data_IF_618368045396
#
_entry.id   IF_618368045396
#
_cell.length_a   1.000
_cell.length_b   1.000
_cell.length_c   1.000
_cell.angle_alpha   90.00
_cell.angle_beta   90.00
_cell.angle_gamma   90.00
#
_symmetry.space_group_name_H-M   'P 1'
#
loop_
_entity.id
_entity.type
_entity.pdbx_description
1 polymer ?
#
# COMPACT_ATOMS: atom_id res chain seq x y z
N UNK A 1 72.53 17.77 -4.69
CA UNK A 1 71.47 16.53 -4.18
C UNK A 1 70.31 17.46 -4.91
N UNK A 2 69.61 16.53 -5.66
CA UNK A 2 68.14 16.97 -6.01
C UNK A 2 67.13 15.91 -5.90
N UNK A 3 65.84 16.74 -4.96
CA UNK A 3 64.63 15.95 -4.22
C UNK A 3 64.16 15.48 -5.47
N UNK A 4 63.57 14.14 -5.30
CA UNK A 4 62.67 13.35 -6.63
C UNK A 4 61.31 13.15 -5.55
N UNK A 5 60.45 13.50 -6.23
CA UNK A 5 59.07 13.06 -6.18
C UNK A 5 58.31 12.17 -6.67
N UNK A 6 57.40 11.49 -5.85
CA UNK A 6 56.75 10.36 -6.81
C UNK A 6 55.70 11.14 -7.20
N UNK A 7 54.56 10.27 -8.27
CA UNK A 7 53.72 10.62 -9.03
C UNK A 7 52.31 10.84 -8.37
N UNK A 8 51.59 12.47 -8.45
CA UNK A 8 50.50 12.44 -7.66
C UNK A 8 49.61 11.52 -7.63
N UNK A 9 48.92 11.45 -6.75
CA UNK A 9 47.39 10.58 -6.63
C UNK A 9 46.55 10.91 -5.94
N UNK A 10 45.46 11.45 -7.15
CA UNK A 10 44.27 12.19 -6.56
C UNK A 10 43.27 10.92 -6.50
N UNK A 11 42.55 11.55 -5.60
CA UNK A 11 41.21 10.49 -4.46
C UNK A 11 40.16 11.45 -4.28
N UNK A 12 38.90 11.15 -5.02
CA UNK A 12 37.63 11.76 -4.63
C UNK A 12 36.69 11.35 -3.31
N UNK A 13 36.80 11.75 -2.31
CA UNK A 13 35.72 11.65 -1.21
C UNK A 13 33.94 11.05 -1.77
N UNK A 14 33.92 10.06 -1.14
CA UNK A 14 32.54 9.52 -1.49
C UNK A 14 31.42 10.53 -1.02
N UNK A 15 30.18 11.37 -1.12
CA UNK A 15 29.39 11.69 -0.44
C UNK A 15 29.03 10.46 0.51
N UNK A 16 28.52 11.05 2.05
CA UNK A 16 27.79 10.31 2.79
C UNK A 16 26.46 9.98 2.48
N UNK A 17 26.12 8.65 2.64
CA UNK A 17 24.71 8.20 2.58
C UNK A 17 23.90 8.94 3.26
N UNK A 18 23.01 9.10 2.33
CA UNK A 18 21.31 9.98 2.42
C UNK A 18 20.26 8.86 2.82
N UNK A 19 19.24 9.45 3.18
CA UNK A 19 18.04 8.31 2.79
C UNK A 19 17.55 7.89 1.44
N UNK A 20 16.65 6.93 1.00
CA UNK A 20 16.45 6.34 -0.08
C UNK A 20 15.40 7.57 -0.35
N UNK A 21 15.17 7.48 -1.78
CA UNK A 21 13.64 8.46 -2.34
C UNK A 21 12.96 7.30 -3.00
N UNK A 22 11.86 7.77 -2.33
CA UNK A 22 10.99 6.67 -2.60
C UNK A 22 9.35 7.52 -2.63
N UNK A 23 8.66 6.65 -4.22
CA UNK A 23 7.00 7.28 -4.43
C UNK A 23 6.34 6.17 -4.24
N UNK A 24 4.73 6.20 -3.65
CA UNK A 24 4.04 5.69 -3.42
C UNK A 24 2.90 5.47 -4.98
N UNK A 25 2.59 4.10 -5.38
CA UNK A 25 2.09 4.35 -6.64
C UNK A 25 0.14 3.94 -6.31
N UNK A 26 -0.19 4.69 -7.77
CA UNK A 26 -1.96 4.31 -7.34
C UNK A 26 -2.31 2.89 -6.69
N UNK A 27 -3.42 3.08 -6.07
CA UNK A 27 -4.64 2.06 -5.45
C UNK A 27 -5.43 1.71 -6.18
N UNK A 28 -5.53 0.13 -6.76
CA UNK A 28 -6.24 -0.26 -7.50
C UNK A 28 -6.89 -1.65 -6.61
N UNK A 29 -7.81 -2.01 -7.21
CA UNK A 29 -8.52 -3.60 -7.21
C UNK A 29 -9.05 -3.39 -5.93
N UNK A 30 -9.63 -2.49 -5.44
CA UNK A 30 -10.21 -2.39 -4.50
C UNK A 30 -11.22 -3.07 -3.79
N UNK A 31 -11.62 -3.65 -2.76
CA UNK A 31 -12.60 -4.82 -2.16
C UNK A 31 -13.03 -4.18 -0.81
N UNK A 32 -13.67 -5.19 0.01
CA UNK A 32 -14.32 -4.75 1.20
C UNK A 32 -12.99 -4.66 1.90
N UNK A 33 -12.07 -6.01 1.77
CA UNK A 33 -11.41 -6.16 2.80
C UNK A 33 -9.64 -6.56 2.03
N UNK A 34 -9.62 -5.70 0.95
CA UNK A 34 -8.23 -6.15 0.23
C UNK A 34 -7.95 -4.58 -0.54
N UNK A 35 -6.59 -4.06 -0.88
CA UNK A 35 -6.88 -3.66 -2.01
C UNK A 35 -5.23 -3.90 -2.69
N UNK A 36 -4.83 -3.41 -3.59
CA UNK A 36 -3.36 -3.16 -4.25
C UNK A 36 -2.60 -2.12 -4.15
N UNK A 37 -1.82 -1.95 -3.89
CA UNK A 37 -0.71 -0.58 -4.40
C UNK A 37 0.89 -1.09 -4.47
N UNK A 38 1.50 0.11 -4.02
CA UNK A 38 3.28 -0.43 -4.41
C UNK A 38 3.70 0.98 -4.25
N UNK A 39 5.05 0.62 -4.90
CA UNK A 39 6.16 1.74 -4.65
C UNK A 39 7.08 1.56 -5.50
N UNK A 40 7.55 2.88 -6.19
CA UNK A 40 8.94 3.01 -6.65
C UNK A 40 10.03 3.76 -6.26
N UNK A 41 11.18 2.89 -5.29
CA UNK A 41 12.30 3.20 -5.21
C UNK A 41 13.50 3.89 -5.73
N UNK A 42 13.51 4.96 -6.47
CA UNK A 42 14.01 5.86 -7.39
C UNK A 42 15.73 6.14 -6.93
N UNK A 43 15.73 5.70 -6.08
CA UNK A 43 17.50 6.09 -5.27
C UNK A 43 17.43 5.32 -3.88
N UNK A 44 18.52 4.98 -3.90
CA UNK A 44 19.05 3.98 -2.55
C UNK A 44 19.64 5.11 -1.62
N UNK A 45 20.07 6.57 -2.30
CA UNK A 45 20.61 7.43 -1.07
C UNK A 45 22.08 7.69 -1.31
N UNK A 46 22.79 6.62 -2.00
CA UNK A 46 23.96 5.88 -1.78
C UNK A 46 24.97 4.85 -0.60
N UNK A 47 23.13 3.94 -0.04
CA UNK A 47 23.61 3.08 0.89
C UNK A 47 22.26 1.69 0.63
N UNK A 48 22.41 0.76 0.19
CA UNK A 48 21.32 -0.34 0.29
C UNK A 48 20.13 -0.43 0.47
N UNK A 49 19.09 -0.09 0.13
CA UNK A 49 17.86 -0.41 0.42
C UNK A 49 17.91 -1.58 0.70
N UNK A 50 17.25 -1.82 2.62
CA UNK A 50 17.42 -3.46 2.84
C UNK A 50 16.03 -3.85 3.13
N UNK A 51 14.87 -3.15 3.29
CA UNK A 51 13.45 -3.68 3.08
C UNK A 51 13.25 -1.88 2.50
N UNK A 52 11.69 -2.50 1.55
CA UNK A 52 10.89 -1.48 0.95
C UNK A 52 9.47 -2.08 1.23
N UNK A 53 8.36 -1.19 1.30
CA UNK A 53 6.86 -2.02 1.37
C UNK A 53 5.95 -1.01 1.69
N UNK A 54 4.40 -0.80 1.99
CA UNK A 54 4.02 -0.11 2.16
C UNK A 54 3.11 0.01 3.50
N UNK A 55 3.45 1.45 4.44
CA UNK A 55 2.79 1.60 5.93
C UNK A 55 1.51 1.73 5.59
N UNK A 56 0.77 1.42 6.06
CA UNK A 56 -1.16 1.76 6.17
C UNK A 56 -1.54 1.79 7.53
N UNK A 57 -3.01 2.88 7.80
CA UNK A 57 -3.84 2.74 8.47
C UNK A 57 -4.60 3.36 7.97
N UNK A 58 -5.10 4.02 9.59
CA UNK A 58 -6.82 4.76 9.45
C UNK A 58 -6.75 6.13 9.73
N UNK A 59 -5.23 6.39 9.91
CA UNK A 59 -4.50 7.86 10.09
C UNK A 59 -4.12 8.66 9.09
N UNK A 60 -3.66 9.78 8.84
CA UNK A 60 -2.70 10.53 7.74
C UNK A 60 -1.12 10.26 7.77
N UNK A 61 -1.11 9.84 7.06
CA UNK A 61 1.04 9.50 7.21
C UNK A 61 1.21 8.50 8.09
N UNK A 62 0.85 6.96 7.71
CA UNK A 62 1.05 5.96 8.67
C UNK A 62 2.52 5.94 8.37
N UNK A 63 3.21 4.87 9.05
CA UNK A 63 4.51 4.43 9.50
C UNK A 63 4.73 3.21 9.77
N UNK A 64 5.71 2.90 9.61
CA UNK A 64 6.42 1.33 9.78
C UNK A 64 5.79 1.07 11.46
N UNK A 65 5.49 1.70 12.15
CA UNK A 65 5.03 1.39 13.34
C UNK A 65 4.01 1.38 13.58
N UNK A 66 2.62 1.77 12.58
CA UNK A 66 1.43 1.59 12.08
C UNK A 66 1.41 -0.09 11.66
N UNK A 67 0.65 -0.53 10.77
CA UNK A 67 0.42 -1.87 9.89
C UNK A 67 1.67 -1.62 8.62
N UNK A 68 2.25 -2.58 8.28
CA UNK A 68 3.14 -2.14 7.14
C UNK A 68 3.48 -3.82 5.83
N UNK A 69 3.86 -3.69 4.95
CA UNK A 69 4.28 -5.02 4.05
C UNK A 69 5.48 -4.70 4.14
N UNK A 70 6.02 -6.29 3.80
CA UNK A 70 7.53 -6.15 3.52
C UNK A 70 7.80 -6.84 1.95
N UNK A 71 7.95 -5.82 1.09
CA UNK A 71 7.84 -6.28 -0.17
C UNK A 71 9.26 -6.57 -1.07
N UNK A 72 10.20 -6.78 -0.44
CA UNK A 72 11.47 -6.97 -0.68
C UNK A 72 12.48 -5.89 -0.56
N UNK A 73 13.85 -5.82 -1.13
CA UNK A 73 14.89 -5.13 -0.91
C UNK A 73 15.42 -4.09 -2.40
N UNK A 74 16.18 -3.08 -2.23
CA UNK A 74 17.11 -3.10 -3.01
C UNK A 74 15.43 -1.76 -4.47
N UNK A 75 16.52 -1.23 -5.17
CA UNK A 75 15.81 -0.02 -5.37
C UNK A 75 14.44 -0.48 -6.91
N UNK A 76 13.95 0.10 -7.78
CA UNK A 76 13.03 -0.14 -8.77
C UNK A 76 11.27 -0.16 -7.98
N UNK A 77 10.31 -0.62 -9.22
CA UNK A 77 8.82 -0.64 -8.91
C UNK A 77 8.73 -2.11 -7.94
N UNK A 78 7.92 -1.86 -7.31
CA UNK A 78 7.16 -3.05 -6.59
C UNK A 78 5.62 -3.05 -6.30
N UNK A 79 5.02 -4.43 -6.01
CA UNK A 79 3.93 -4.45 -5.63
C UNK A 79 3.49 -4.82 -4.32
N UNK A 80 2.24 -4.04 -3.80
CA UNK A 80 2.09 -4.89 -2.54
C UNK A 80 0.44 -4.78 -2.63
N UNK A 81 0.15 -6.38 -1.86
CA UNK A 81 -1.17 -6.86 -1.65
C UNK A 81 -1.70 -6.35 -0.11
N UNK A 82 -2.47 -5.72 -0.11
CA UNK A 82 -3.27 -5.20 1.45
C UNK A 82 -4.28 -5.94 1.58
N UNK A 83 -4.37 -6.89 2.69
CA UNK A 83 -5.49 -7.76 2.86
C UNK A 83 -5.58 -7.44 4.63
N UNK A 84 -7.02 -7.74 4.76
CA UNK A 84 -7.63 -7.87 6.08
C UNK A 84 -8.23 -6.52 6.69
N UNK A 85 -8.36 -5.92 6.01
CA UNK A 85 -8.92 -4.24 5.91
C UNK A 85 -10.55 -4.49 6.36
N UNK A 86 -10.89 -3.94 6.97
CA UNK A 86 -12.37 -3.52 7.72
C UNK A 86 -13.04 -2.70 6.43
N UNK A 87 -13.99 -3.44 6.13
CA UNK A 87 -15.16 -2.93 5.11
C UNK A 87 -15.57 -1.33 5.38
N UNK A 88 -16.01 -0.53 4.35
CA UNK A 88 -16.45 0.60 4.57
C UNK A 88 -15.71 1.34 5.08
N UNK A 89 -13.99 1.60 5.11
CA UNK A 89 -13.55 2.31 6.10
C UNK A 89 -12.24 3.01 5.42
N UNK A 90 -12.11 4.53 5.68
CA UNK A 90 -10.56 5.04 4.95
C UNK A 90 -9.71 4.60 5.03
N UNK A 91 -8.52 4.05 4.20
CA UNK A 91 -7.42 4.06 4.68
C UNK A 91 -6.21 4.77 3.97
N UNK A 92 -4.74 4.76 4.65
CA UNK A 92 -4.35 6.35 4.40
C UNK A 92 -2.75 5.59 4.32
N UNK A 93 -2.39 5.31 2.95
CA UNK A 93 -0.93 4.58 2.42
C UNK A 93 0.53 5.50 1.90
N UNK A 94 1.50 4.47 2.38
CA UNK A 94 2.39 5.53 2.29
C UNK A 94 3.25 4.14 1.53
N UNK A 95 4.48 4.35 0.23
CA UNK A 95 5.61 3.38 0.09
C UNK A 95 6.29 3.93 1.47
N UNK A 96 7.01 2.96 1.65
CA UNK A 96 8.57 3.17 2.58
C UNK A 96 9.55 2.65 2.02
N UNK A 97 10.93 2.70 2.20
CA UNK A 97 11.91 2.30 1.97
C UNK A 97 12.95 2.33 2.92
N UNK A 98 13.83 1.67 3.90
CA UNK A 98 14.75 1.75 4.34
C UNK A 98 16.30 1.52 4.33
N UNK A 99 17.23 2.27 4.34
CA UNK A 99 18.28 2.09 3.98
C UNK A 99 19.30 2.28 6.15
N UNK A 100 20.73 2.37 5.34
CA UNK A 100 21.34 2.08 7.12
C UNK A 100 21.42 4.14 7.51
N UNK A 101 20.84 5.04 6.85
CA UNK A 101 20.78 6.16 7.12
C UNK A 101 19.38 6.31 8.08
N UNK A 102 18.65 5.74 7.59
CA UNK A 102 16.79 5.16 7.87
C UNK A 102 16.32 4.83 6.98
N UNK A 103 14.89 5.14 7.37
CA UNK A 103 13.41 5.23 6.50
C UNK A 103 12.86 6.51 6.13
N UNK A 104 12.87 6.06 4.97
CA UNK A 104 12.07 7.26 3.80
C UNK A 104 10.35 6.36 3.54
N UNK A 105 9.71 7.58 3.28
CA UNK A 105 8.36 7.52 2.79
C UNK A 105 8.10 8.55 1.91
N UNK A 106 7.56 8.04 1.01
CA UNK A 106 6.70 8.58 -0.53
C UNK A 106 5.32 9.07 0.45
N UNK A 107 5.21 9.81 -0.65
CA UNK A 107 3.56 10.99 -0.50
C UNK A 107 2.54 9.76 0.27
N UNK A 108 1.82 10.63 0.70
CA UNK A 108 0.38 9.76 1.35
C UNK A 108 -0.81 9.92 0.46
N UNK A 109 -1.27 8.58 0.35
CA UNK A 109 -2.46 8.95 -0.41
C UNK A 109 -3.68 7.80 0.23
N UNK A 110 -5.13 8.18 0.05
CA UNK A 110 -6.17 7.22 0.71
C UNK A 110 -7.10 6.53 -0.29
N UNK A 111 -7.78 5.61 0.40
CA UNK A 111 -8.71 4.91 -0.59
C UNK A 111 -10.10 4.48 0.53
N UNK A 112 -11.09 4.44 0.05
CA UNK A 112 -11.87 3.54 1.07
C UNK A 112 -12.38 2.32 0.16
N UNK A 113 -12.26 1.19 1.42
CA UNK A 113 -12.57 -0.04 1.18
C UNK A 113 -14.40 -0.26 1.34
N UNK A 114 -14.56 -0.80 -0.01
CA UNK A 114 -15.79 -1.29 -0.07
C UNK A 114 -16.54 -1.81 0.63
N UNK A 115 -18.31 -0.88 1.08
CA UNK A 115 -19.13 -1.66 1.89
C UNK A 115 -19.62 -3.20 1.98
N UNK A 116 -20.25 -4.01 2.62
CA UNK A 116 -20.74 -4.61 1.94
C UNK A 116 -22.34 -4.53 1.22
N UNK A 117 -22.93 -5.23 0.85
CA UNK A 117 -24.06 -5.24 -0.10
C UNK A 117 -25.52 -5.08 1.33
N UNK A 118 -26.26 -4.24 0.80
CA UNK A 118 -27.26 -4.26 2.16
C UNK A 118 -28.34 -4.78 1.01
N UNK A 119 -29.30 -5.77 2.16
CA UNK A 119 -30.13 -6.70 1.37
C UNK A 119 -31.48 -6.72 2.59
N UNK A 120 -32.86 -6.70 1.75
CA UNK A 120 -33.84 -6.93 2.71
C UNK A 120 -34.64 -7.98 2.10
N UNK A 121 -35.35 -8.90 3.09
CA UNK A 121 -36.37 -9.74 2.50
C UNK A 121 -37.51 -9.11 2.80
N UNK A 122 -38.50 -9.50 1.56
CA UNK A 122 -39.93 -9.54 1.44
C UNK A 122 -40.45 -10.53 2.72
N UNK A 123 -41.96 -10.09 3.17
CA UNK A 123 -42.85 -10.89 4.07
C UNK A 123 -42.87 -12.16 3.50
N UNK A 124 -43.10 -13.32 3.69
CA UNK A 124 -44.12 -14.33 3.10
C UNK A 124 -45.23 -13.58 2.65
N UNK A 125 -45.83 -14.38 1.72
CA UNK A 125 -47.22 -13.72 0.87
C UNK A 125 -47.60 -15.27 0.49
N UNK A 126 -49.13 -15.06 -0.15
CA UNK A 126 -49.50 -15.61 -1.08
C UNK A 126 -49.62 -17.64 -0.46
N UNK A 127 -49.77 -17.52 1.09
CA UNK A 127 -49.51 -18.80 1.37
C UNK A 127 -50.93 -19.93 1.20
N UNK A 128 -50.42 -20.85 0.33
CA UNK A 128 -51.44 -21.92 0.57
C UNK A 128 -50.88 -23.21 1.22
N UNK A 129 -51.44 -24.68 1.06
CA UNK A 129 -51.21 -25.37 1.38
C UNK A 129 -50.01 -26.30 0.45
N UNK A 130 -49.38 -25.45 -0.50
CA UNK A 130 -48.45 -26.28 -0.72
C UNK A 130 -47.66 -25.24 -1.37
N UNK A 131 -47.56 -24.05 -1.10
CA UNK A 131 -46.50 -22.96 -1.85
C UNK A 131 -46.77 -21.93 -0.69
N UNK A 132 -45.38 -21.09 -1.04
CA UNK A 132 -45.75 -19.65 -0.49
C UNK A 132 -44.85 -18.79 -1.65
N UNK A 133 -44.87 -17.13 -1.01
CA UNK A 133 -44.32 -16.60 -2.46
C UNK A 133 -43.38 -15.48 -0.95
N UNK A 134 -42.43 -15.70 -1.49
CA UNK A 134 -41.38 -14.85 -0.70
C UNK A 134 -40.10 -14.14 -1.83
N UNK A 135 -39.24 -13.09 -1.40
CA UNK A 135 -38.48 -12.25 -1.76
C UNK A 135 -37.43 -12.02 -0.91
N UNK A 136 -36.97 -10.76 -1.62
CA UNK A 136 -35.79 -9.54 -0.99
C UNK A 136 -35.57 -8.34 -1.85
N UNK A 137 -34.81 -7.73 -2.03
CA UNK A 137 -34.41 -6.74 -2.55
C UNK A 137 -32.90 -6.21 -2.21
N UNK A 138 -31.99 -5.86 -3.20
CA UNK A 138 -30.40 -5.79 -2.32
C UNK A 138 -30.65 -4.17 -2.86
N UNK A 139 -30.73 -3.40 -1.54
CA UNK A 139 -30.73 -1.73 -1.18
C UNK A 139 -29.98 -0.98 -2.11
N UNK A 140 -28.25 -1.85 -1.87
CA UNK A 140 -27.11 -1.08 -2.28
C UNK A 140 -26.05 -2.22 -2.37
N UNK A 141 -25.31 -2.19 -3.30
CA UNK A 141 -24.71 -3.26 -3.79
C UNK A 141 -23.15 -3.25 -3.33
N UNK A 142 -22.62 -2.09 -2.56
CA UNK A 142 -21.90 -1.66 -1.30
C UNK A 142 -20.15 -1.39 -2.69
N UNK A 143 -20.50 -1.38 -3.65
CA UNK A 143 -19.99 -0.89 -4.42
C UNK A 143 -19.23 -2.19 -5.59
N UNK A 144 -19.83 -3.52 -5.00
CA UNK A 144 -19.58 -4.15 -6.38
C UNK A 144 -20.50 -5.07 -7.11
N UNK A 145 -20.48 -5.51 -7.97
CA UNK A 145 -20.95 -6.36 -8.71
C UNK A 145 -22.09 -7.18 -8.29
N UNK A 146 -23.46 -7.11 -8.24
CA UNK A 146 -24.70 -8.34 -7.36
C UNK A 146 -24.90 -8.85 -8.90
N UNK A 147 -24.71 -10.27 -8.60
CA UNK A 147 -24.62 -11.40 -9.46
C UNK A 147 -26.06 -11.55 -9.28
N UNK A 148 -27.23 -12.16 -10.33
CA UNK A 148 -28.66 -12.65 -9.60
C UNK A 148 -27.83 -14.14 -9.67
#
# INVERSE_FOLDING_TARGET
MGTSYGSVVDFTTLNPPVLATVNTTAISNITGTAATTGGNVTSDGGAPVSVRGIAYGTTVNPTTSNNATIDGSGTGVFSSSLTSLTPATTYYVRAYATNSVGTAYGNSTSFSSLAPPTVTTSAVSSITSSGALSGGAVLASGGAIVID
#
